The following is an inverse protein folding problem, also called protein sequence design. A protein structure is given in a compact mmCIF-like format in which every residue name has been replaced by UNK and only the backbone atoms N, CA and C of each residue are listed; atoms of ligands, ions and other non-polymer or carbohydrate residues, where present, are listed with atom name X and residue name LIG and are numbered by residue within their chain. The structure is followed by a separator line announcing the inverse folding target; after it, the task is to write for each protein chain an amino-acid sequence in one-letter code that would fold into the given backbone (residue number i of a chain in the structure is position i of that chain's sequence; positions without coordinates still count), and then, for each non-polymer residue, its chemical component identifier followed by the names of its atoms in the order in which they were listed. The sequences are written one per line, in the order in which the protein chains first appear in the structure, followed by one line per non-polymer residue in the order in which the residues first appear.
data_IF_462321010487
#
_entry.id   IF_462321010487
#
_cell.length_a   1.000
_cell.length_b   1.000
_cell.length_c   1.000
_cell.angle_alpha   90.00
_cell.angle_beta   90.00
_cell.angle_gamma   90.00
#
_symmetry.space_group_name_H-M   'P 1'
#
loop_
_entity.id
_entity.type
_entity.pdbx_description
1 polymer ?
#
# COMPACT_ATOMS: atom_id res chain seq x y z
N UNK A 1 8.94 6.79 -2.27
CA UNK A 1 7.49 6.48 -2.99
C UNK A 1 7.65 5.37 -4.02
N UNK A 2 8.25 5.28 -4.95
CA UNK A 2 8.92 3.97 -5.73
C UNK A 2 8.55 2.96 -4.89
N UNK A 3 9.28 2.53 -3.84
CA UNK A 3 9.08 1.46 -3.00
C UNK A 3 7.69 1.38 -2.38
N UNK A 4 7.16 2.57 -2.00
CA UNK A 4 6.28 2.24 -1.29
C UNK A 4 4.71 1.90 -2.67
N UNK A 5 4.68 2.43 -3.26
CA UNK A 5 3.63 1.58 -4.57
C UNK A 5 4.28 0.41 -4.63
N UNK A 6 6.02 -0.34 -5.07
CA UNK A 6 6.00 -1.49 -5.00
C UNK A 6 5.34 -2.30 -3.99
N UNK A 7 5.69 -2.00 -2.54
CA UNK A 7 4.73 -2.18 -1.81
C UNK A 7 3.52 -2.45 -1.53
N UNK A 8 2.46 -1.80 -2.06
CA UNK A 8 1.69 -1.63 -2.09
C UNK A 8 1.23 -2.92 -3.53
N UNK A 9 1.50 -3.00 -4.59
CA UNK A 9 1.26 -3.51 -5.23
C UNK A 9 1.08 -4.88 -4.90
N UNK A 10 2.67 -5.51 -4.22
CA UNK A 10 3.08 -6.90 -3.53
C UNK A 10 1.77 -6.95 -2.63
N UNK A 11 1.24 -6.00 -1.72
CA UNK A 11 -0.06 -6.33 -0.79
C UNK A 11 -1.03 -6.66 -1.56
N UNK A 12 -1.56 -5.98 -2.99
CA UNK A 12 -2.61 -6.09 -3.68
C UNK A 12 -2.30 -7.14 -4.44
N UNK A 13 -1.50 -7.69 -4.82
CA UNK A 13 -1.50 -9.16 -5.57
C UNK A 13 -0.85 -8.66 -7.32
N UNK A 14 -0.48 -6.84 -6.94
CA UNK A 14 -0.10 -6.50 -8.80
C UNK A 14 0.90 -6.84 -9.44
N UNK A 15 1.65 -6.81 -8.10
CA UNK A 15 3.22 -6.51 -8.70
C UNK A 15 4.05 -7.88 -9.71
N UNK A 16 4.47 -7.40 -11.19
CA UNK A 16 5.05 -8.00 -12.12
C UNK A 16 6.64 -8.60 -11.60
N UNK A 17 6.98 -8.46 -10.73
CA UNK A 17 8.40 -9.39 -10.25
C UNK A 17 8.58 -10.77 -10.58
N UNK A 18 9.32 -11.21 -11.55
CA UNK A 18 9.27 -12.66 -12.08
C UNK A 18 10.77 -13.67 -12.03
N UNK A 19 11.58 -12.60 -11.86
CA UNK A 19 13.01 -13.07 -11.17
C UNK A 19 13.30 -14.43 -9.76
N UNK A 20 12.27 -14.26 -9.21
CA UNK A 20 12.53 -15.30 -7.70
C UNK A 20 10.84 -16.23 -7.96
N UNK A 21 10.52 -16.28 -9.03
CA UNK A 21 9.65 -17.25 -8.56
C UNK A 21 9.34 -18.18 -7.20
N UNK A 22 10.35 -18.83 -6.96
CA UNK A 22 10.20 -19.64 -5.10
C UNK A 22 9.96 -18.46 -4.21
N UNK A 23 10.76 -17.81 -3.99
CA UNK A 23 9.81 -16.47 -2.77
C UNK A 23 8.82 -15.85 -2.77
N UNK A 24 8.55 -15.21 -4.33
CA UNK A 24 6.98 -14.97 -4.68
C UNK A 24 5.94 -15.48 -4.89
N UNK A 25 6.16 -17.03 -4.85
CA UNK A 25 5.09 -17.95 -4.74
C UNK A 25 4.63 -18.20 -3.13
N UNK A 26 5.78 -18.24 -2.31
CA UNK A 26 5.92 -18.33 -1.24
C UNK A 26 5.51 -16.98 -0.51
N UNK A 27 5.85 -15.76 -0.37
CA UNK A 27 5.16 -14.35 0.08
C UNK A 27 3.90 -14.62 -0.33
N UNK A 28 3.16 -14.62 -2.09
CA UNK A 28 2.12 -14.81 -2.29
C UNK A 28 0.83 -15.68 -1.36
N UNK A 29 1.61 -16.74 -1.47
CA UNK A 29 0.60 -17.74 -0.33
C UNK A 29 0.66 -17.49 0.94
N UNK A 30 1.56 -16.70 1.59
CA UNK A 30 1.13 -16.22 2.96
C UNK A 30 0.63 -14.95 2.99
N UNK A 31 0.38 -14.11 2.20
CA UNK A 31 -0.61 -12.95 2.09
C UNK A 31 -1.99 -13.41 1.91
N UNK A 32 -2.43 -14.39 0.79
CA UNK A 32 -3.23 -14.83 0.75
C UNK A 32 -4.06 -15.75 1.94
N UNK A 33 -2.87 -16.50 3.00
CA UNK A 33 -3.51 -17.21 4.46
C UNK A 33 -4.22 -16.20 4.90
N UNK A 34 -3.00 -14.78 5.58
CA UNK A 34 -3.49 -13.65 6.23
C UNK A 34 -4.80 -13.24 5.82
N UNK A 35 -4.74 -12.79 4.45
CA UNK A 35 -6.61 -12.34 3.92
C UNK A 35 -7.43 -13.24 4.27
N UNK A 36 -7.28 -14.33 3.81
CA UNK A 36 -8.25 -15.59 4.67
C UNK A 36 -8.87 -15.49 5.82
N UNK A 37 -7.35 -15.08 6.38
CA UNK A 37 -8.01 -14.93 8.23
C UNK A 37 -9.21 -13.58 8.43
N UNK A 38 -8.30 -12.98 7.91
CA UNK A 38 -8.85 -11.19 8.02
C UNK A 38 -10.52 -11.64 7.48
N UNK A 39 -10.59 -12.19 5.77
CA UNK A 39 -12.13 -12.33 5.67
C UNK A 39 -12.81 -13.48 6.85
N UNK A 40 -12.39 -14.14 7.34
CA UNK A 40 -13.07 -14.78 8.34
C UNK A 40 -13.37 -14.18 9.47
N UNK A 41 -12.87 -13.18 9.68
CA UNK A 41 -12.97 -12.03 11.18
C UNK A 41 -14.24 -11.07 10.77
N UNK A 42 -14.66 -10.86 9.53
CA UNK A 42 -15.23 -9.73 9.08
C UNK A 42 -16.33 -10.15 9.31
N UNK A 43 -17.40 -9.01 10.16
CA UNK A 43 -18.42 -9.15 11.12
C UNK A 43 -19.66 -8.41 10.22
N UNK A 44 -20.75 -8.96 9.33
CA UNK A 44 -21.49 -7.92 8.13
C UNK A 44 -20.81 -7.72 7.22
N UNK A 45 -19.78 -7.85 6.93
CA UNK A 45 -19.22 -6.98 6.03
C UNK A 45 -18.56 -8.08 4.53
N UNK A 46 -18.45 -9.27 5.30
CA UNK A 46 -18.26 -10.38 3.86
C UNK A 46 -19.11 -10.27 2.86
N UNK A 47 -20.31 -10.76 2.98
CA UNK A 47 -21.49 -10.38 1.84
C UNK A 47 -20.78 -9.46 0.60
N UNK A 48 -19.92 -8.51 1.15
CA UNK A 48 -19.44 -7.42 0.14
C UNK A 48 -17.86 -7.65 -0.81
N UNK A 49 -17.65 -8.95 -0.19
CA UNK A 49 -16.24 -9.79 -0.79
C UNK A 49 -16.24 -10.99 -1.09
N UNK A 50 -17.56 -11.35 -1.39
CA UNK A 50 -17.87 -13.07 -1.86
C UNK A 50 -17.61 -13.49 -3.37
N UNK A 51 -17.78 -12.45 -3.77
CA UNK A 51 -16.99 -12.22 -5.10
C UNK A 51 -15.78 -12.91 -5.48
N UNK A 52 -14.71 -12.89 -4.76
CA UNK A 52 -13.35 -13.02 -4.65
C UNK A 52 -12.66 -13.65 -3.60
N UNK A 53 -12.77 -15.04 -3.56
CA UNK A 53 -12.50 -15.45 -1.96
C UNK A 53 -11.23 -16.27 -1.95
N UNK A 54 -10.76 -16.14 -3.67
CA UNK A 54 -9.58 -17.08 -3.64
C UNK A 54 -7.86 -16.24 -3.84
N UNK A 55 -8.63 -15.04 -3.77
CA UNK A 55 -7.11 -13.76 -3.90
C UNK A 55 -7.31 -13.26 -3.21
N UNK A 56 -8.62 -12.58 -2.72
CA UNK A 56 -8.87 -11.66 -1.90
C UNK A 56 -8.83 -9.91 -2.33
N UNK A 57 -8.72 -10.38 -4.11
CA UNK A 57 -7.95 -8.69 -4.02
C UNK A 57 -8.68 -7.43 -3.56
N UNK A 58 -10.03 -7.88 -4.12
CA UNK A 58 -10.90 -6.61 -3.56
C UNK A 58 -11.10 -6.29 -2.10
N UNK A 59 -10.60 -6.83 -1.27
CA UNK A 59 -10.73 -6.48 0.53
C UNK A 59 -8.70 -6.47 0.55
N UNK A 60 -7.73 -6.37 -0.70
CA UNK A 60 -6.68 -6.37 -0.39
C UNK A 60 -6.46 -4.67 -0.86
N UNK A 61 -7.32 -4.39 -1.54
CA UNK A 61 -7.12 -3.19 -2.42
C UNK A 61 -7.86 -2.22 -1.44
N UNK A 62 -8.92 -2.58 -0.23
CA UNK A 62 -9.42 -2.04 0.57
C UNK A 62 -8.26 -1.81 1.64
N UNK A 63 -8.33 -2.78 1.88
CA UNK A 63 -7.14 -2.57 2.85
C UNK A 63 -5.58 -1.87 2.83
N UNK A 64 -5.02 -2.01 1.80
CA UNK A 64 -4.23 -0.77 1.44
C UNK A 64 -4.98 0.45 1.49
N UNK A 65 -6.22 0.96 0.64
CA UNK A 65 -6.41 2.51 0.52
C UNK A 65 -6.69 2.80 1.93
N UNK A 66 -7.41 2.05 2.99
CA UNK A 66 -7.24 2.23 4.42
C UNK A 66 -6.02 2.48 5.41
N UNK A 67 -5.29 1.51 5.23
CA UNK A 67 -3.91 1.44 5.77
C UNK A 67 -2.69 2.36 5.28
N UNK A 68 -2.98 2.45 3.87
CA UNK A 68 -1.33 3.39 3.55
C UNK A 68 -0.91 4.33 3.73
N UNK A 69 -1.52 5.56 4.46
CA UNK A 69 -1.23 6.07 5.71
C UNK A 69 0.39 6.12 6.71
N UNK A 70 -0.61 4.87 7.29
CA UNK A 70 0.43 4.09 8.16
C UNK A 70 1.43 3.56 7.71
N UNK A 71 1.03 2.59 6.63
CA UNK A 71 2.65 1.93 6.22
C UNK A 71 3.25 3.24 5.36
N UNK A 72 2.68 4.59 4.91
CA UNK A 72 4.22 5.32 4.40
C UNK A 72 4.74 6.19 5.80
N UNK A 73 3.87 6.39 7.09
CA UNK A 73 4.66 6.58 8.46
C UNK A 73 5.44 6.37 8.67
N UNK A 74 5.19 4.85 8.61
CA UNK A 74 6.31 3.55 9.07
C UNK A 74 7.64 3.98 8.01
N UNK A 75 7.54 3.95 6.91
CA UNK A 75 8.30 3.84 5.62
C UNK A 75 9.41 5.10 5.80
N UNK A 76 8.80 6.11 6.27
CA UNK A 76 9.47 7.68 6.35
C UNK A 76 9.70 8.13 7.55
N UNK A 77 10.01 6.89 8.16
CA UNK A 77 10.21 7.23 9.92
C UNK A 77 11.55 7.41 10.11
N UNK A 78 12.56 6.89 9.09
CA UNK A 78 14.51 7.13 9.90
C UNK A 78 14.26 8.65 8.46
N UNK A 79 13.48 9.20 7.80
CA UNK A 79 13.61 10.02 6.87
C UNK A 79 14.08 10.90 7.91
N UNK A 80 14.96 12.05 7.39
CA UNK A 80 15.66 13.34 8.01
C UNK A 80 14.32 14.59 7.53
N UNK A 81 14.42 15.16 8.87
CA UNK A 81 13.53 16.57 8.79
C UNK A 81 13.86 16.95 7.61
N UNK A 82 15.19 17.36 6.90
CA UNK A 82 15.43 17.74 5.60
C UNK A 82 14.74 17.70 4.82
N UNK A 83 14.57 16.05 5.01
CA UNK A 83 14.08 15.40 3.63
C UNK A 83 12.72 15.55 2.78
N UNK A 84 12.58 15.90 1.89
CA UNK A 84 11.13 16.19 1.33
C UNK A 84 10.91 15.52 0.01
N UNK A 85 9.37 15.02 -0.06
CA UNK A 85 8.86 14.87 -1.55
C UNK A 85 9.35 15.84 -2.48
N UNK A 86 9.82 15.78 -3.75
CA UNK A 86 10.59 16.43 -5.08
C UNK A 86 9.47 16.77 -5.53
N UNK A 87 7.76 16.64 -5.18
CA UNK A 87 7.01 17.50 -5.75
C UNK A 87 6.09 17.94 -5.15
N UNK A 88 5.60 19.38 -5.39
CA UNK A 88 4.92 20.28 -4.24
C UNK A 88 3.04 19.39 -4.57
N UNK A 89 3.12 18.89 -3.83
CA UNK A 89 2.00 17.79 -3.42
C UNK A 89 1.15 17.87 -2.47
N UNK A 90 1.68 19.06 -0.92
CA UNK A 90 0.23 19.42 -0.23
C UNK A 90 -0.18 20.26 -0.39
N UNK A 91 -0.67 20.74 0.44
CA UNK A 91 -2.30 21.97 0.31
C UNK A 91 -2.72 21.78 -0.93
N UNK A 92 -3.31 21.06 -1.34
CA UNK A 92 -3.89 21.09 -3.15
C UNK A 92 -2.55 21.05 -4.34
N UNK A 93 -1.23 20.76 -3.76
CA UNK A 93 -0.18 21.21 -4.66
C UNK A 93 0.37 22.02 -4.59
N UNK A 94 0.26 22.96 -3.67
CA UNK A 94 0.66 24.38 -3.77
C UNK A 94 1.79 24.29 -2.86
N UNK A 95 2.23 23.13 -1.90
CA UNK A 95 3.38 23.20 -1.02
C UNK A 95 4.29 22.49 -1.04
N UNK A 96 5.29 22.23 -0.93
CA UNK A 96 6.04 20.71 -0.48
C UNK A 96 6.16 20.14 1.05
N UNK A 97 6.19 19.12 0.85
CA UNK A 97 6.23 18.32 2.43
C UNK A 97 6.87 19.08 3.50
N UNK A 98 6.77 19.16 4.54
CA UNK A 98 7.07 19.88 5.33
C UNK A 98 8.55 19.20 6.11
N UNK A 99 8.80 17.72 5.87
CA UNK A 99 10.04 17.03 6.28
C UNK A 99 9.32 15.79 6.80
N UNK A 100 10.50 14.55 6.78
CA UNK A 100 10.55 13.20 6.49
C UNK A 100 9.67 13.16 5.28
N UNK A 101 9.27 13.56 4.41
CA UNK A 101 8.11 13.31 2.85
C UNK A 101 7.32 13.05 3.34
N UNK A 102 6.83 13.74 4.34
CA UNK A 102 4.97 13.94 4.87
C UNK A 102 4.61 15.24 4.55
N UNK A 103 2.81 15.12 4.38
CA UNK A 103 2.80 16.42 4.26
C UNK A 103 2.11 16.24 5.78
N UNK A 104 1.05 17.47 6.24
CA UNK A 104 0.41 17.42 7.46
C UNK A 104 -0.32 15.83 7.97
N UNK A 105 -0.48 15.90 9.14
CA UNK A 105 -1.13 14.67 9.36
C UNK A 105 -0.80 13.32 9.19
N UNK A 106 0.80 13.02 8.80
CA UNK A 106 1.14 12.02 7.95
C UNK A 106 0.86 11.48 6.71
N UNK A 107 -0.26 12.93 6.11
CA UNK A 107 -0.79 12.33 4.75
C UNK A 107 0.63 11.76 3.94
N UNK A 108 0.21 11.33 3.02
CA UNK A 108 0.46 10.65 1.44
C UNK A 108 0.80 11.60 0.72
N UNK A 109 2.23 12.05 0.18
CA UNK A 109 2.51 13.18 -0.85
C UNK A 109 2.62 12.60 -1.80
N UNK A 110 2.02 11.72 -2.46
CA UNK A 110 1.93 10.42 -3.47
C UNK A 110 0.91 9.80 -3.81
N UNK A 111 0.68 9.41 -5.37
CA UNK A 111 -0.34 8.35 -5.96
C UNK A 111 0.26 7.63 -6.57
N UNK A 112 1.54 7.08 -6.71
CA UNK A 112 1.95 6.26 -7.21
C UNK A 112 1.57 4.97 -7.07
N UNK A 113 0.54 4.10 -5.89
CA UNK A 113 0.30 3.10 -5.56
C UNK A 113 -0.87 2.95 -6.29
N UNK A 114 -1.08 4.21 -7.12
CA UNK A 114 -2.75 3.96 -7.94
C UNK A 114 -2.39 4.29 -9.46
N UNK A 115 -0.83 4.14 -9.57
CA UNK A 115 -0.09 4.18 -10.94
C UNK A 115 -0.13 3.01 -11.27
N UNK A 116 -0.22 2.29 -12.31
CA UNK A 116 0.11 0.60 -12.83
C UNK A 116 1.58 0.55 -13.11
N UNK A 117 1.90 -0.13 -12.64
CA UNK A 117 3.63 -0.33 -12.52
C UNK A 117 4.64 -0.80 -13.61
N UNK A 118 4.22 -0.61 -14.98
CA UNK A 118 4.62 -0.76 -16.32
C UNK A 118 5.36 0.67 -16.80
#
# INVERSE_FOLDING_TARGET
ARSFADIGDIIRGKDLYIRNKGKKVKLERNLINIFKKIYGELKGAKKHYEGDTENYYQLREDWWALNRQDVWKALTCKADDSNRYFRPTCAGGTTSTQGKCRCNDNQVPTYFDYVPQY
#
